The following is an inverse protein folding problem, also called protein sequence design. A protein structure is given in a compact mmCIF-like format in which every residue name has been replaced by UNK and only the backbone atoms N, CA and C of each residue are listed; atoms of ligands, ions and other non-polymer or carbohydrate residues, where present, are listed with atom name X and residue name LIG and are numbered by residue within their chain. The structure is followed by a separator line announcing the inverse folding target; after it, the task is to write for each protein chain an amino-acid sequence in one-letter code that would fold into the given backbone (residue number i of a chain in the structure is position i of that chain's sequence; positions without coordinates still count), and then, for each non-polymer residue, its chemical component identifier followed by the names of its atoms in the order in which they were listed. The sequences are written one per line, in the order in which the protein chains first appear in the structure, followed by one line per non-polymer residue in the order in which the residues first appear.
data_IF_398723021324
#
_entry.id   IF_398723021324
#
_cell.length_a   1.000
_cell.length_b   1.000
_cell.length_c   1.000
_cell.angle_alpha   90.00
_cell.angle_beta   90.00
_cell.angle_gamma   90.00
#
_symmetry.space_group_name_H-M   'P 1'
#
loop_
_entity.id
_entity.type
_entity.pdbx_description
1 polymer ?
#
# COMPACT_ATOMS: atom_id res chain seq x y z
N UNK A 1 -3.33 -0.38 -9.07
CA UNK A 1 -3.19 -1.26 -10.02
C UNK A 1 -2.24 -0.30 -11.30
N UNK A 2 -2.80 0.72 -11.83
CA UNK A 2 -2.44 1.18 -12.86
C UNK A 2 -0.96 1.96 -12.60
N UNK A 3 -0.53 2.65 -11.50
CA UNK A 3 0.81 2.90 -10.88
C UNK A 3 1.85 2.29 -10.77
N UNK A 4 0.83 0.57 -10.69
CA UNK A 4 2.15 -0.60 -10.64
C UNK A 4 2.57 -0.88 -11.89
N UNK A 5 1.81 -0.65 -13.17
CA UNK A 5 1.95 -1.21 -14.24
C UNK A 5 3.15 -0.53 -14.73
N UNK A 6 2.92 1.02 -14.44
CA UNK A 6 3.37 2.31 -15.17
C UNK A 6 5.14 2.23 -14.71
N UNK A 7 5.12 2.11 -13.48
CA UNK A 7 6.18 1.76 -12.65
C UNK A 7 7.11 0.78 -13.26
N UNK A 8 6.90 -0.44 -13.81
CA UNK A 8 7.64 -1.70 -14.16
C UNK A 8 7.65 -0.64 -15.55
N UNK A 9 6.54 -0.25 -16.52
CA UNK A 9 6.73 -0.20 -17.77
C UNK A 9 7.90 1.14 -17.86
N UNK A 10 8.17 1.92 -17.25
CA UNK A 10 8.93 3.38 -16.75
C UNK A 10 10.60 2.58 -16.30
N UNK A 11 10.57 1.46 -15.12
CA UNK A 11 11.90 0.96 -15.45
C UNK A 11 12.72 -0.10 -16.44
N UNK A 12 11.36 -0.24 -17.07
CA UNK A 12 11.95 -1.05 -18.38
C UNK A 12 12.37 -0.17 -19.41
N UNK A 13 11.64 0.88 -19.67
CA UNK A 13 12.55 2.07 -20.32
C UNK A 13 10.94 2.34 -21.52
N UNK A 14 10.11 1.98 -20.88
CA UNK A 14 8.52 2.10 -21.91
C UNK A 14 7.99 3.15 -21.26
N UNK A 15 6.64 3.39 -22.13
CA UNK A 15 5.48 4.07 -21.42
C UNK A 15 4.40 2.79 -21.51
N UNK A 16 3.40 3.93 -20.76
CA UNK A 16 2.56 2.74 -20.05
C UNK A 16 1.35 1.81 -21.05
N UNK A 17 1.71 2.83 -22.23
CA UNK A 17 0.83 2.35 -23.99
C UNK A 17 1.32 1.58 -24.64
N UNK A 18 3.02 1.57 -24.80
CA UNK A 18 3.51 0.76 -25.33
C UNK A 18 4.02 -0.81 -24.32
N UNK A 19 3.99 -0.26 -23.27
CA UNK A 19 3.83 -1.69 -22.58
C UNK A 19 2.63 -2.61 -22.43
N UNK A 20 1.53 -1.77 -22.88
CA UNK A 20 0.34 -2.43 -22.72
C UNK A 20 0.39 -3.12 -24.15
N UNK A 21 0.81 -2.48 -25.10
CA UNK A 21 0.62 -3.25 -26.44
C UNK A 21 1.56 -4.46 -26.68
N UNK A 22 3.07 -4.35 -26.12
CA UNK A 22 3.85 -5.48 -26.00
C UNK A 22 3.20 -6.91 -24.96
N UNK A 23 2.64 -6.37 -23.90
CA UNK A 23 2.24 -7.35 -23.30
C UNK A 23 0.78 -8.34 -24.56
N UNK A 24 0.33 -7.60 -25.23
CA UNK A 24 -0.57 -7.84 -25.88
C UNK A 24 -0.16 -9.15 -27.30
N UNK A 25 0.94 -9.18 -27.51
CA UNK A 25 1.73 -9.56 -28.04
C UNK A 25 2.78 -11.02 -27.54
N UNK A 26 2.35 -10.86 -26.75
CA UNK A 26 2.62 -11.85 -25.57
C UNK A 26 2.53 -13.43 -26.18
N UNK A 27 3.45 -14.37 -26.51
CA UNK A 27 3.27 -15.76 -26.88
C UNK A 27 3.48 -16.90 -25.47
N UNK A 28 3.88 -16.54 -24.35
CA UNK A 28 4.00 -17.39 -23.36
C UNK A 28 4.47 -16.77 -21.96
N UNK A 29 3.62 -15.46 -21.43
CA UNK A 29 3.29 -14.80 -20.11
C UNK A 29 4.05 -15.55 -18.88
N UNK A 30 5.00 -14.77 -18.36
CA UNK A 30 5.86 -15.19 -17.94
C UNK A 30 4.62 -15.22 -16.10
N UNK A 31 4.46 -16.53 -15.24
CA UNK A 31 3.93 -16.73 -14.03
C UNK A 31 4.47 -16.27 -12.90
N UNK A 32 4.65 -14.64 -12.67
CA UNK A 32 5.14 -13.69 -11.61
C UNK A 32 4.26 -13.93 -10.47
N UNK A 33 3.09 -14.64 -10.30
CA UNK A 33 2.55 -14.88 -9.38
C UNK A 33 1.83 -14.01 -8.98
N UNK A 34 1.26 -13.60 -7.45
CA UNK A 34 0.23 -12.20 -6.89
C UNK A 34 1.27 -11.85 -5.98
N UNK A 35 2.44 -11.19 -6.23
CA UNK A 35 3.45 -10.53 -4.73
C UNK A 35 3.24 -9.23 -4.63
N UNK A 36 3.81 -8.78 -3.47
CA UNK A 36 3.73 -7.84 -3.02
C UNK A 36 4.97 -6.90 -4.13
N UNK A 37 4.50 -5.59 -4.38
CA UNK A 37 5.80 -4.55 -5.55
C UNK A 37 6.96 -4.92 -5.46
N UNK A 38 7.68 -5.18 -4.05
CA UNK A 38 8.98 -5.10 -3.67
C UNK A 38 9.71 -6.64 -4.16
N UNK A 39 8.63 -7.96 -3.80
CA UNK A 39 9.02 -9.08 -4.36
C UNK A 39 8.76 -9.05 -5.95
N UNK A 40 7.92 -8.19 -6.48
CA UNK A 40 7.59 -8.63 -7.65
C UNK A 40 8.99 -8.16 -8.88
N UNK A 41 9.85 -6.77 -8.41
CA UNK A 41 10.81 -6.29 -8.60
C UNK A 41 11.72 -7.67 -8.49
N UNK A 42 12.39 -8.21 -7.46
CA UNK A 42 12.86 -9.20 -7.41
C UNK A 42 12.71 -10.42 -8.67
N UNK A 43 11.08 -10.95 -8.87
CA UNK A 43 11.05 -11.75 -9.62
C UNK A 43 10.84 -11.39 -10.92
N UNK A 44 10.41 -9.98 -11.67
CA UNK A 44 10.74 -9.62 -12.70
C UNK A 44 12.22 -9.42 -12.91
N UNK A 45 13.17 -9.03 -12.21
CA UNK A 45 14.63 -8.96 -12.27
C UNK A 45 15.22 -10.34 -12.86
N UNK A 46 14.63 -11.76 -11.93
CA UNK A 46 15.22 -13.39 -12.51
C UNK A 46 14.46 -13.43 -13.41
N UNK A 47 13.49 -13.26 -14.15
CA UNK A 47 12.89 -14.07 -15.22
C UNK A 47 13.73 -12.51 -16.47
N UNK A 48 14.12 -11.85 -16.61
CA UNK A 48 14.70 -11.48 -17.35
C UNK A 48 16.23 -11.78 -17.69
N UNK A 49 16.59 -12.30 -16.06
CA UNK A 49 18.09 -13.39 -16.70
C UNK A 49 17.90 -14.48 -17.08
N UNK A 50 16.72 -14.92 -17.05
CA UNK A 50 16.22 -16.39 -17.60
C UNK A 50 15.97 -15.57 -18.93
N UNK A 51 16.05 -15.30 -19.80
CA UNK A 51 15.86 -14.91 -21.14
C UNK A 51 14.66 -14.53 -21.49
N UNK A 52 13.37 -14.15 -20.70
CA UNK A 52 12.29 -13.62 -20.88
C UNK A 52 11.72 -12.60 -21.70
N UNK A 53 11.28 -12.55 -22.39
CA UNK A 53 10.91 -11.15 -23.17
C UNK A 53 10.11 -10.05 -22.59
N UNK A 54 10.43 -8.77 -23.13
CA UNK A 54 9.71 -7.89 -22.16
C UNK A 54 8.06 -8.11 -22.51
N UNK A 55 7.61 -8.81 -24.00
CA UNK A 55 6.16 -9.08 -23.91
C UNK A 55 5.71 -10.46 -22.94
N UNK A 56 6.85 -11.36 -22.52
CA UNK A 56 5.88 -11.93 -21.95
C UNK A 56 5.63 -11.81 -20.14
N UNK A 57 7.47 -10.76 -20.08
CA UNK A 57 7.19 -10.10 -18.50
C UNK A 57 5.61 -9.05 -18.53
N UNK A 58 5.35 -8.16 -19.16
CA UNK A 58 4.58 -7.31 -19.63
C UNK A 58 3.18 -7.69 -19.28
N UNK A 59 3.08 -8.83 -20.41
CA UNK A 59 1.88 -10.05 -19.83
C UNK A 59 1.46 -10.66 -18.87
N UNK A 60 2.54 -11.13 -17.93
CA UNK A 60 3.01 -11.71 -16.55
C UNK A 60 2.59 -10.81 -15.35
N UNK A 61 3.06 -9.07 -15.38
CA UNK A 61 2.21 -7.96 -15.34
C UNK A 61 1.16 -7.58 -15.09
N UNK A 62 0.23 -7.90 -15.73
CA UNK A 62 -0.85 -7.74 -16.46
C UNK A 62 -2.04 -8.99 -15.60
N UNK A 63 -1.72 -10.09 -15.80
CA UNK A 63 -1.91 -11.11 -14.77
C UNK A 63 -2.16 -11.34 -13.50
N UNK A 64 -0.92 -10.96 -13.22
CA UNK A 64 -0.61 -10.94 -11.39
C UNK A 64 -1.72 -9.63 -11.00
N UNK A 65 -1.58 -8.65 -12.10
CA UNK A 65 -2.76 -7.31 -11.27
C UNK A 65 -4.08 -7.90 -11.02
N UNK A 66 -4.93 -8.65 -12.17
CA UNK A 66 -5.67 -9.39 -12.00
C UNK A 66 -6.00 -9.99 -11.42
N UNK A 67 -4.86 -11.31 -10.63
CA UNK A 67 -5.06 -12.07 -9.86
C UNK A 67 -4.58 -11.84 -8.59
N UNK A 68 -4.27 -10.70 -8.09
CA UNK A 68 -3.92 -9.91 -7.00
C UNK A 68 -5.65 -9.38 -6.91
N UNK A 69 -6.09 -8.63 -7.79
CA UNK A 69 -7.75 -8.15 -7.60
C UNK A 69 -8.68 -9.14 -7.35
N UNK A 70 -8.66 -10.32 -7.81
CA UNK A 70 -9.91 -10.77 -7.70
C UNK A 70 -9.60 -11.83 -6.67
N UNK A 71 -7.97 -12.31 -6.09
CA UNK A 71 -8.22 -13.50 -4.69
C UNK A 71 -7.45 -12.56 -3.50
N UNK A 72 -7.07 -11.67 -3.57
CA UNK A 72 -6.94 -11.04 -3.35
C UNK A 72 -7.52 -9.75 -2.13
N UNK A 73 -7.81 -9.13 -3.06
CA UNK A 73 -8.95 -7.71 -2.76
C UNK A 73 -10.19 -7.90 -2.71
N UNK A 74 -10.84 -9.00 -4.01
CA UNK A 74 -12.41 -9.37 -3.76
C UNK A 74 -12.44 -11.06 -3.01
N UNK A 75 -11.10 -11.50 -2.69
CA UNK A 75 -11.01 -12.77 -2.11
C UNK A 75 -11.94 -13.86 -2.60
N UNK A 76 -12.31 -13.92 -4.41
CA UNK A 76 -12.94 -14.81 -4.86
C UNK A 76 -12.31 -15.92 -4.94
N UNK A 77 -12.99 -17.07 -4.19
CA UNK A 77 -12.54 -18.65 -4.41
C UNK A 77 -12.95 -18.95 -5.58
N UNK A 78 -13.79 -18.73 -6.70
CA UNK A 78 -14.41 -19.15 -7.74
C UNK A 78 -14.55 -17.62 -8.29
N UNK A 79 -13.93 -17.75 -9.79
CA UNK A 79 -14.09 -16.68 -10.37
C UNK A 79 -15.88 -16.83 -10.95
N UNK A 80 -16.19 -17.82 -11.38
CA UNK A 80 -17.71 -18.02 -12.19
C UNK A 80 -18.27 -16.97 -11.20
N UNK A 81 -18.14 -16.80 -10.18
CA UNK A 81 -19.36 -15.76 -9.49
C UNK A 81 -19.12 -14.57 -9.90
N UNK A 82 -18.66 -13.96 -10.58
CA UNK A 82 -18.61 -12.88 -11.58
C UNK A 82 -19.75 -12.79 -12.97
N UNK A 83 -20.15 -13.94 -13.16
CA UNK A 83 -20.83 -13.92 -14.21
C UNK A 83 -20.12 -14.35 -15.42
N UNK A 84 -20.94 -14.19 -16.90
CA UNK A 84 -20.46 -14.81 -17.86
C UNK A 84 -20.27 -12.91 -18.91
N UNK A 85 -21.17 -12.51 -18.58
CA UNK A 85 -20.84 -10.78 -18.71
C UNK A 85 -20.84 -10.24 -17.83
N UNK A 86 -19.31 -9.67 -17.87
CA UNK A 86 -18.18 -8.34 -17.25
C UNK A 86 -18.20 -7.12 -17.70
N UNK A 87 -18.87 -6.30 -16.85
CA UNK A 87 -18.42 -5.05 -17.10
C UNK A 87 -17.47 -4.33 -16.42
N UNK A 88 -16.56 -3.53 -17.11
CA UNK A 88 -15.35 -3.15 -16.47
C UNK A 88 -15.14 -1.51 -16.77
N UNK A 89 -14.85 -1.27 -15.82
CA UNK A 89 -14.37 0.35 -15.71
C UNK A 89 -13.21 1.27 -14.97
N UNK A 90 -12.63 2.61 -15.52
CA UNK A 90 -11.93 2.90 -14.26
C UNK A 90 -10.25 3.16 -15.41
N UNK A 91 -9.58 3.77 -15.42
CA UNK A 91 -8.19 4.41 -15.97
C UNK A 91 -7.78 2.91 -16.59
N UNK A 92 -7.24 2.35 -15.87
CA UNK A 92 -6.78 1.08 -15.61
C UNK A 92 -7.23 0.19 -16.57
N UNK A 93 -8.61 0.07 -17.12
CA UNK A 93 -8.87 -0.48 -17.87
C UNK A 93 -8.52 -0.07 -19.44
N UNK A 94 -8.09 1.24 -19.68
CA UNK A 94 -7.09 1.19 -20.77
C UNK A 94 -5.95 0.41 -21.35
N UNK A 95 -5.68 -0.29 -20.47
CA UNK A 95 -4.91 -1.38 -20.69
C UNK A 95 -5.46 -2.68 -21.22
N UNK A 96 -5.30 -2.47 -22.86
CA UNK A 96 -5.50 -4.17 -23.32
C UNK A 96 -5.45 -5.14 -22.78
N UNK A 97 -4.37 -5.26 -22.04
CA UNK A 97 -3.38 -6.55 -21.86
C UNK A 97 -4.35 -7.02 -20.48
N UNK A 98 -4.83 -6.05 -19.40
CA UNK A 98 -5.41 -6.36 -18.42
C UNK A 98 -7.01 -6.60 -18.87
N UNK A 99 -7.45 -5.58 -19.42
CA UNK A 99 -8.74 -6.27 -19.73
C UNK A 99 -8.70 -8.04 -20.39
N UNK A 100 -7.54 -7.99 -21.50
CA UNK A 100 -7.77 -9.63 -22.07
C UNK A 100 -7.26 -10.75 -20.56
N UNK A 101 -6.21 -10.08 -19.47
CA UNK A 101 -5.93 -11.27 -18.64
C UNK A 101 -7.59 -11.47 -17.52
N UNK A 102 -8.28 -10.59 -17.96
CA UNK A 102 -10.01 -10.56 -17.12
C UNK A 102 -10.66 -11.79 -17.64
N UNK A 103 -10.48 -11.62 -19.27
CA UNK A 103 -10.83 -12.31 -19.86
C UNK A 103 -10.63 -13.79 -20.11
N UNK A 104 -9.55 -14.16 -20.19
CA UNK A 104 -8.77 -15.42 -20.28
C UNK A 104 -8.74 -15.79 -18.77
N UNK A 105 -8.89 -14.97 -17.68
CA UNK A 105 -9.42 -15.78 -15.92
C UNK A 105 -10.24 -16.07 -15.77
N UNK A 106 -11.14 -15.17 -16.02
CA UNK A 106 -12.58 -15.48 -16.34
C UNK A 106 -13.35 -16.27 -16.99
N UNK A 107 -12.74 -16.72 -18.19
CA UNK A 107 -13.52 -17.39 -19.04
C UNK A 107 -14.94 -16.73 -19.63
N UNK A 108 -15.03 -15.14 -19.72
CA UNK A 108 -16.30 -14.44 -19.63
C UNK A 108 -15.82 -12.98 -20.60
N UNK A 109 -17.09 -12.74 -21.34
CA UNK A 109 -16.59 -11.69 -22.30
C UNK A 109 -16.76 -9.96 -21.11
N UNK A 110 -15.74 -9.60 -21.74
CA UNK A 110 -15.81 -8.29 -21.13
C UNK A 110 -16.21 -7.53 -21.77
N UNK A 111 -17.19 -6.61 -21.42
CA UNK A 111 -17.41 -5.04 -21.98
C UNK A 111 -16.57 -4.28 -21.06
N UNK A 112 -16.02 -3.12 -22.16
CA UNK A 112 -15.70 -1.97 -21.73
C UNK A 112 -15.70 -0.80 -22.57
N UNK A 113 -16.24 0.34 -22.31
CA UNK A 113 -16.62 2.01 -22.59
C UNK A 113 -15.59 2.61 -23.47
N UNK A 114 -15.39 3.23 -24.74
CA UNK A 114 -13.90 4.02 -24.83
C UNK A 114 -13.85 4.70 -24.01
N UNK A 115 -14.43 5.49 -23.20
CA UNK A 115 -13.45 6.33 -22.28
C UNK A 115 -13.68 5.82 -20.83
N UNK A 116 -13.21 4.34 -20.34
CA UNK A 116 -13.55 3.35 -19.32
C UNK A 116 -13.00 4.57 -17.88
N UNK A 117 -12.19 5.32 -18.00
CA UNK A 117 -12.08 6.44 -16.93
C UNK A 117 -12.69 7.54 -16.60
N UNK A 118 -13.53 7.65 -17.52
CA UNK A 118 -15.25 8.88 -16.81
C UNK A 118 -15.97 8.40 -16.21
N UNK A 119 -16.17 7.01 -16.48
CA UNK A 119 -17.75 6.14 -16.01
C UNK A 119 -18.08 6.70 -15.14
N UNK A 120 -17.02 6.72 -13.68
CA UNK A 120 -17.62 7.35 -12.43
C UNK A 120 -18.14 8.70 -12.75
N UNK A 121 -17.23 10.31 -13.20
CA UNK A 121 -17.87 10.91 -13.26
C UNK A 121 -19.52 11.17 -14.16
N UNK A 122 -19.44 10.06 -15.41
CA UNK A 122 -20.79 9.83 -16.12
C UNK A 122 -21.73 9.13 -14.63
N UNK A 123 -21.30 8.36 -13.91
CA UNK A 123 -22.62 7.97 -12.98
C UNK A 123 -22.90 8.87 -11.97
N UNK A 124 -21.50 9.56 -11.45
CA UNK A 124 -22.20 10.85 -10.93
C UNK A 124 -23.72 11.58 -11.36
N UNK A 125 -22.94 11.71 -12.59
CA UNK A 125 -24.25 12.46 -13.38
C UNK A 125 -25.08 12.51 -13.36
N UNK A 126 -25.62 10.66 -13.85
CA UNK A 126 -26.72 10.09 -14.05
C UNK A 126 -27.39 10.04 -12.78
N UNK A 127 -26.68 9.96 -11.40
CA UNK A 127 -27.46 10.07 -9.88
C UNK A 127 -28.09 11.96 -9.75
N UNK A 128 -27.01 12.45 -10.32
CA UNK A 128 -27.21 13.72 -9.85
C UNK A 128 -28.35 14.30 -10.72
N UNK A 129 -28.75 13.90 -11.94
CA UNK A 129 -30.08 14.24 -12.40
C UNK A 129 -30.98 13.86 -12.29
N UNK A 130 -31.11 12.29 -11.01
CA UNK A 130 -31.86 11.20 -10.51
C UNK A 130 -31.96 12.34 -9.27
N UNK A 131 -31.43 13.07 -8.51
CA UNK A 131 -31.72 13.73 -7.35
C UNK A 131 -31.65 15.23 -7.88
N UNK A 132 -32.00 15.97 -7.96
CA UNK A 132 -32.39 16.85 -8.73
C UNK A 132 -32.37 17.95 -7.34
N UNK A 133 -31.09 18.86 -7.09
CA UNK A 133 -31.09 19.67 -5.98
C UNK A 133 -30.85 21.23 -6.74
N UNK A 134 -30.50 22.57 -5.99
CA UNK A 134 -30.49 23.43 -6.21
C UNK A 134 -29.37 23.11 -7.57
N UNK A 135 -29.97 24.25 -8.41
CA UNK A 135 -28.70 24.23 -9.86
C UNK A 135 -27.78 25.23 -9.20
N UNK A 136 -26.34 24.82 -9.67
CA UNK A 136 -25.28 25.96 -9.31
C UNK A 136 -24.84 26.19 -10.55
N UNK A 137 -24.25 27.50 -10.94
CA UNK A 137 -23.37 27.77 -12.44
C UNK A 137 -22.17 27.21 -12.07
N UNK A 138 -21.77 26.41 -13.33
CA UNK A 138 -20.50 26.48 -13.33
C UNK A 138 -18.76 27.25 -13.19
N UNK A 139 -19.72 28.46 -13.44
CA UNK A 139 -18.64 29.67 -13.17
C UNK A 139 -18.95 29.84 -11.49
N UNK A 140 -20.39 29.48 -10.77
CA UNK A 140 -19.95 29.64 -9.74
C UNK A 140 -18.94 29.07 -8.54
N UNK A 141 -19.08 27.26 -8.95
CA UNK A 141 -18.29 26.06 -8.79
C UNK A 141 -17.23 26.85 -8.98
N UNK A 142 -16.32 27.16 -10.41
CA UNK A 142 -14.45 27.48 -10.29
C UNK A 142 -14.72 28.81 -9.57
N UNK A 143 -15.59 29.83 -9.09
CA UNK A 143 -14.77 30.83 -8.31
C UNK A 143 -14.92 30.08 -7.20
N UNK A 144 -15.82 29.23 -6.38
CA UNK A 144 -15.44 28.61 -5.08
C UNK A 144 -14.15 27.61 -4.78
N UNK A 145 -13.99 27.44 -5.67
CA UNK A 145 -13.12 26.60 -5.94
C UNK A 145 -11.45 26.49 -5.72
N UNK A 146 -11.76 27.96 -5.82
CA UNK A 146 -10.52 28.74 -6.08
C UNK A 146 -9.83 28.63 -4.62
N UNK A 147 -8.31 28.07 -4.24
CA UNK A 147 -7.81 27.62 -3.28
C UNK A 147 -6.05 28.12 -3.41
N UNK A 148 -5.70 28.33 -1.87
CA UNK A 148 -3.99 28.32 -2.42
C UNK A 148 -3.80 26.88 -1.74
N UNK A 149 -2.20 26.40 -1.95
CA UNK A 149 -2.26 25.72 -1.28
C UNK A 149 -0.02 25.94 -0.85
N UNK A 150 -0.65 25.09 0.18
CA UNK A 150 0.94 25.18 1.24
C UNK A 150 1.39 23.75 1.65
N UNK A 151 2.29 23.37 1.52
CA UNK A 151 2.91 22.27 2.08
C UNK A 151 3.51 22.63 3.53
N UNK A 152 3.55 21.48 4.13
CA UNK A 152 4.03 21.90 5.61
C UNK A 152 4.32 20.05 6.22
N UNK A 153 5.20 19.83 7.32
CA UNK A 153 5.24 18.81 7.54
C UNK A 153 4.82 18.56 8.65
N UNK A 154 3.87 17.41 9.31
CA UNK A 154 3.38 17.23 10.27
C UNK A 154 4.56 16.63 11.23
N UNK A 155 5.08 17.50 12.95
CA UNK A 155 5.35 17.19 13.92
C UNK A 155 4.80 16.42 14.99
N UNK A 156 3.77 15.70 14.82
CA UNK A 156 3.30 14.85 15.98
C UNK A 156 3.82 13.52 16.24
N UNK A 157 4.15 13.25 15.41
CA UNK A 157 5.40 11.75 15.72
C UNK A 157 6.45 11.34 14.61
N UNK A 158 6.98 10.36 14.89
CA UNK A 158 7.85 10.06 13.60
C UNK A 158 7.63 9.93 11.88
N UNK A 159 6.50 9.78 11.62
CA UNK A 159 5.92 9.70 10.31
C UNK A 159 6.57 10.57 9.68
N UNK A 160 6.33 11.96 10.42
CA UNK A 160 6.48 13.15 9.82
C UNK A 160 5.89 13.91 8.28
N UNK A 161 4.50 13.22 8.34
CA UNK A 161 3.99 13.39 6.95
C UNK A 161 3.74 14.63 6.26
N UNK A 162 4.24 15.12 5.05
CA UNK A 162 4.61 15.92 4.05
C UNK A 162 2.56 15.84 3.69
N UNK A 163 2.28 17.47 4.72
CA UNK A 163 0.61 17.61 4.30
C UNK A 163 0.30 18.83 3.70
N UNK A 164 -0.25 19.09 2.72
CA UNK A 164 -1.14 19.84 2.11
C UNK A 164 -1.90 20.46 2.47
N UNK A 165 -1.83 21.34 2.68
CA UNK A 165 -3.03 22.69 3.28
C UNK A 165 -3.78 23.57 1.89
N UNK A 166 -4.92 23.41 1.97
CA UNK A 166 -5.65 24.02 0.73
C UNK A 166 -6.42 24.70 1.53
N UNK A 167 -6.52 26.11 1.35
CA UNK A 167 -7.26 27.05 1.99
C UNK A 167 -8.27 27.93 0.76
N UNK A 168 -9.45 27.90 0.82
CA UNK A 168 -10.38 28.33 0.36
C UNK A 168 -10.31 29.73 0.44
N UNK A 169 -11.15 30.63 -0.79
CA UNK A 169 -11.66 32.19 -0.65
C UNK A 169 -12.72 32.08 0.97
N UNK A 170 -13.40 30.80 0.99
CA UNK A 170 -14.79 30.76 1.99
C UNK A 170 -13.81 30.67 3.46
N UNK A 171 -12.52 30.84 3.11
CA UNK A 171 -12.20 30.59 4.53
C UNK A 171 -12.07 28.90 5.06
N UNK A 172 -12.18 28.11 4.55
CA UNK A 172 -12.43 26.90 4.50
C UNK A 172 -10.71 25.99 4.25
N UNK A 173 -10.38 25.79 5.50
CA UNK A 173 -9.03 24.41 4.77
C UNK A 173 -9.62 22.80 4.66
N UNK A 174 -8.84 22.31 4.21
CA UNK A 174 -8.81 21.19 3.80
C UNK A 174 -6.78 20.33 3.99
N UNK A 175 -7.09 19.25 4.05
CA UNK A 175 -5.79 18.70 4.52
C UNK A 175 -5.88 17.23 3.41
N UNK A 176 -4.57 17.29 2.62
CA UNK A 176 -4.50 16.14 2.11
C UNK A 176 -3.08 15.53 2.52
N UNK A 177 -2.24 14.48 2.61
CA UNK A 177 -0.98 13.67 2.91
C UNK A 177 -1.14 13.11 4.02
N UNK A 178 -2.16 13.34 4.83
CA UNK A 178 -1.88 13.54 6.55
C UNK A 178 -2.27 11.52 6.77
N UNK A 179 -1.55 10.70 7.50
CA UNK A 179 -1.98 9.42 7.59
C UNK A 179 -2.89 8.96 8.40
N UNK A 180 -2.86 9.70 9.16
CA UNK A 180 -3.76 9.92 10.34
C UNK A 180 -4.87 11.52 10.81
N UNK A 181 -5.96 11.59 11.39
CA UNK A 181 -6.53 12.68 11.67
C UNK A 181 -6.13 13.20 13.25
N UNK A 182 -5.08 12.65 14.05
CA UNK A 182 -4.84 13.44 15.33
C UNK A 182 -4.59 15.09 15.24
N UNK A 183 -3.22 15.87 13.82
CA UNK A 183 -4.01 17.02 14.10
C UNK A 183 -4.38 17.79 12.99
N UNK A 184 -4.17 17.19 11.79
CA UNK A 184 -5.24 17.56 10.78
C UNK A 184 -6.10 16.76 10.35
N UNK A 185 -7.31 17.00 10.57
CA UNK A 185 -8.57 16.99 10.31
C UNK A 185 -9.36 16.92 9.13
N UNK A 186 -10.20 17.15 8.33
CA UNK A 186 -11.47 17.66 7.52
C UNK A 186 -12.93 17.38 7.83
N UNK A 187 -12.74 16.15 9.27
CA UNK A 187 -13.78 16.58 9.51
C UNK A 187 -14.26 16.68 10.78
N UNK A 188 -15.13 17.01 11.58
CA UNK A 188 -15.66 17.57 12.69
C UNK A 188 -15.37 16.25 13.75
N UNK A 189 -14.54 16.81 14.54
CA UNK A 189 -13.93 16.33 15.37
C UNK A 189 -15.10 15.01 15.88
N UNK A 190 -15.27 14.18 16.01
CA UNK A 190 -16.09 13.26 16.79
C UNK A 190 -15.45 12.64 17.92
N UNK A 191 -15.55 13.63 18.81
CA UNK A 191 -15.03 13.63 20.22
C UNK A 191 -14.97 11.83 20.95
N UNK A 192 -15.67 11.13 19.74
CA UNK A 192 -15.31 9.71 20.25
C UNK A 192 -13.47 9.40 19.78
N UNK A 193 -13.09 9.03 20.79
CA UNK A 193 -11.88 8.38 21.29
C UNK A 193 -11.92 7.12 21.55
N UNK A 194 -12.23 6.22 20.09
CA UNK A 194 -12.32 4.76 20.37
C UNK A 194 -10.76 4.43 21.54
N UNK A 195 -11.17 3.15 21.81
CA UNK A 195 -9.64 2.55 22.43
C UNK A 195 -8.90 2.17 21.42
N UNK A 196 -7.60 2.54 21.73
CA UNK A 196 -5.99 2.53 20.95
C UNK A 196 -6.27 1.00 21.58
N UNK A 197 -6.83 -0.09 20.84
CA UNK A 197 -6.30 -1.52 21.27
C UNK A 197 -4.38 -1.75 20.88
N UNK A 198 -3.93 -1.29 20.12
CA UNK A 198 -2.26 -1.11 19.81
C UNK A 198 -1.73 -1.24 20.75
N UNK A 199 -2.34 0.28 21.44
CA UNK A 199 -1.71 0.80 22.49
C UNK A 199 -1.66 -0.33 23.43
N UNK A 200 -2.77 -1.11 24.11
CA UNK A 200 -2.79 -2.10 25.36
C UNK A 200 -2.20 -3.42 24.57
N UNK A 201 -2.61 -3.88 23.67
CA UNK A 201 -1.41 -5.10 23.28
C UNK A 201 0.03 -4.80 23.38
N UNK A 202 0.18 -3.73 22.58
CA UNK A 202 1.82 -2.95 23.29
C UNK A 202 2.40 -2.91 24.97
N UNK A 203 1.62 -2.55 25.95
CA UNK A 203 1.93 -2.38 26.61
C UNK A 203 1.54 -3.98 27.38
N UNK A 204 0.59 -5.07 27.11
CA UNK A 204 0.40 -6.27 27.37
C UNK A 204 1.51 -7.08 27.05
N UNK A 205 2.15 -7.04 25.88
CA UNK A 205 3.38 -7.94 25.58
C UNK A 205 4.73 -7.00 25.94
N UNK A 206 5.34 -5.71 26.17
CA UNK A 206 6.51 -5.80 26.06
C UNK A 206 6.83 -5.05 27.43
N UNK A 207 5.86 -4.58 28.20
CA UNK A 207 5.76 -4.19 29.62
C UNK A 207 5.59 -5.39 30.77
N UNK A 208 7.02 -5.87 30.03
CA UNK A 208 7.60 -7.10 31.24
C UNK A 208 8.81 -6.61 32.53
N UNK A 209 8.83 -6.91 33.26
CA UNK A 209 10.26 -6.86 34.22
C UNK A 209 10.30 -7.68 34.98
N UNK A 210 11.41 -9.12 34.80
CA UNK A 210 12.12 -9.09 35.42
C UNK A 210 13.90 -9.18 36.02
N UNK A 211 13.65 -8.72 37.13
CA UNK A 211 15.19 -8.26 37.36
C UNK A 211 15.33 -9.63 37.62
N UNK A 212 16.33 -10.17 37.24
CA UNK A 212 17.72 -11.20 37.88
C UNK A 212 18.44 -10.97 38.58
N UNK A 213 18.89 -10.50 40.02
CA UNK A 213 19.67 -10.28 41.00
C UNK A 213 21.19 -11.38 40.16
N UNK A 214 21.74 -10.08 39.79
CA UNK A 214 23.44 -10.78 39.40
C UNK A 214 22.99 -11.78 38.26
N UNK A 215 22.46 -11.47 37.22
CA UNK A 215 22.68 -12.71 35.93
C UNK A 215 23.66 -12.73 35.18
N UNK A 216 23.70 -14.22 34.89
CA UNK A 216 25.17 -14.58 34.26
C UNK A 216 25.03 -14.57 33.26
N UNK A 217 23.86 -14.31 32.30
CA UNK A 217 24.22 -14.20 30.82
C UNK A 217 23.19 -12.81 30.39
N UNK A 218 23.43 -12.00 29.78
CA UNK A 218 22.18 -11.29 29.39
C UNK A 218 21.91 -11.18 27.63
N UNK A 219 21.19 -11.32 27.05
CA UNK A 219 19.98 -11.58 25.65
C UNK A 219 19.45 -10.17 25.30
N UNK A 220 20.09 -9.90 23.95
CA UNK A 220 19.19 -8.99 23.67
C UNK A 220 17.79 -9.22 22.68
N UNK A 221 16.68 -8.75 22.69
CA UNK A 221 15.70 -9.02 22.28
C UNK A 221 15.32 -8.05 21.39
N UNK A 222 15.51 -8.20 19.26
CA UNK A 222 15.03 -6.83 19.45
C UNK A 222 13.65 -6.69 18.75
N UNK A 223 13.09 -5.75 19.49
CA UNK A 223 11.58 -5.52 19.28
C UNK A 223 10.79 -5.29 17.91
N UNK A 224 10.77 -5.99 16.93
CA UNK A 224 10.35 -6.18 15.85
C UNK A 224 9.87 -7.85 15.26
N UNK A 225 9.17 -7.37 14.31
CA UNK A 225 8.49 -8.46 13.41
C UNK A 225 7.64 -9.62 14.24
N UNK A 226 7.86 -10.84 14.47
CA UNK A 226 7.20 -12.09 15.25
C UNK A 226 7.49 -11.26 16.81
N UNK A 227 8.43 -10.64 17.54
CA UNK A 227 8.30 -10.54 18.69
C UNK A 227 6.79 -9.55 19.26
N UNK A 228 6.26 -9.15 17.91
CA UNK A 228 4.61 -8.17 18.38
C UNK A 228 4.09 -9.26 18.89
N UNK A 229 4.07 -10.87 18.80
CA UNK A 229 3.34 -12.14 19.35
C UNK A 229 4.35 -13.15 19.96
N UNK A 230 5.40 -13.26 20.05
CA UNK A 230 6.30 -14.06 20.39
C UNK A 230 7.16 -13.87 21.86
N UNK A 231 7.30 -12.10 22.03
CA UNK A 231 8.28 -11.79 22.76
C UNK A 231 7.28 -12.25 24.70
N UNK A 232 6.48 -12.27 24.80
CA UNK A 232 5.92 -13.50 25.96
C UNK A 232 6.59 -14.27 26.34
N UNK A 233 6.54 -15.55 25.52
CA UNK A 233 7.16 -16.29 25.43
C UNK A 233 8.82 -16.62 25.79
N UNK A 234 9.32 -15.96 24.42
CA UNK A 234 11.09 -15.97 24.65
C UNK A 234 11.27 -14.89 26.17
N UNK A 235 10.58 -14.29 26.43
CA UNK A 235 11.11 -13.51 27.67
C UNK A 235 10.76 -14.17 29.08
N UNK A 236 9.35 -15.46 28.91
CA UNK A 236 9.36 -16.09 30.37
C UNK A 236 10.44 -16.99 30.04
N UNK A 237 10.92 -18.05 28.99
CA UNK A 237 11.71 -18.60 28.83
C UNK A 237 12.98 -18.37 29.18
N UNK A 238 13.45 -17.28 28.84
CA UNK A 238 15.38 -16.53 29.28
C UNK A 238 14.95 -16.31 30.52
N UNK A 239 14.03 -15.66 31.08
CA UNK A 239 13.85 -15.11 32.72
C UNK A 239 13.84 -16.47 33.51
N UNK A 240 13.24 -17.67 33.39
CA UNK A 240 12.98 -19.15 33.68
C UNK A 240 14.19 -19.67 33.76
N UNK A 241 15.12 -19.53 32.79
CA UNK A 241 16.31 -20.37 32.77
C UNK A 241 17.67 -18.96 33.39
N UNK A 242 17.27 -18.43 34.16
CA UNK A 242 18.15 -17.63 34.69
C UNK A 242 18.57 -16.21 33.88
N UNK A 243 17.84 -16.17 32.93
CA UNK A 243 18.86 -15.14 31.54
C UNK A 243 17.95 -13.91 31.58
N UNK A 244 18.99 -12.46 32.01
CA UNK A 244 18.27 -11.44 31.83
C UNK A 244 18.40 -11.15 30.58
N UNK A 245 16.71 -10.71 30.24
CA UNK A 245 16.22 -10.22 28.80
C UNK A 245 16.88 -8.74 28.65
N UNK A 246 16.68 -8.15 27.66
CA UNK A 246 16.84 -7.12 27.32
C UNK A 246 16.29 -6.97 25.96
N UNK A 247 15.45 -5.81 25.85
CA UNK A 247 14.33 -5.76 25.12
C UNK A 247 14.76 -3.90 24.32
N UNK A 248 15.16 -3.92 23.03
CA UNK A 248 15.44 -2.90 22.56
C UNK A 248 14.13 -1.96 22.43
N UNK A 249 14.32 -0.32 22.31
CA UNK A 249 13.72 0.51 22.49
C UNK A 249 12.68 0.45 20.93
N UNK A 250 11.51 1.06 21.41
CA UNK A 250 10.46 1.26 20.04
C UNK A 250 11.05 1.64 19.00
N UNK A 251 10.45 1.30 17.82
CA UNK A 251 11.13 1.25 15.94
C UNK A 251 10.82 3.29 15.94
N UNK A 252 11.80 3.59 16.09
CA UNK A 252 11.75 5.33 15.56
C UNK A 252 12.74 5.09 14.04
N UNK A 253 11.79 6.30 13.09
CA UNK A 253 12.47 6.76 11.77
C UNK A 253 14.11 7.15 11.75
N UNK A 254 14.00 7.98 13.07
CA UNK A 254 15.86 8.61 12.99
C UNK A 254 16.71 7.45 13.39
N UNK A 255 16.34 6.20 13.86
CA UNK A 255 17.22 5.36 14.38
C UNK A 255 17.56 4.71 12.99
N UNK A 256 16.40 4.52 12.50
CA UNK A 256 16.49 4.01 10.89
C UNK A 256 17.26 4.77 9.91
N UNK A 257 16.83 5.75 9.31
CA UNK A 257 17.81 6.74 9.31
C UNK A 257 19.62 6.77 9.37
N UNK A 258 19.52 6.56 10.72
CA UNK A 258 20.93 6.12 11.08
C UNK A 258 21.58 5.09 10.99
N UNK A 259 21.17 4.31 11.19
CA UNK A 259 21.32 2.82 10.78
C UNK A 259 21.17 2.40 9.37
N UNK A 260 20.17 2.71 8.21
CA UNK A 260 20.57 2.61 7.25
C UNK A 260 21.01 1.93 6.02
N UNK A 261 22.46 2.48 6.53
CA UNK A 261 23.91 1.76 5.66
C UNK A 261 23.77 0.51 6.14
N UNK A 262 23.41 -0.36 6.89
CA UNK A 262 23.51 -1.37 7.52
C UNK A 262 22.52 -2.76 7.04
N UNK A 263 21.65 -1.87 6.02
CA UNK A 263 20.76 -2.65 5.30
C UNK A 263 21.07 -3.32 4.17
N UNK A 264 21.36 -4.42 4.12
CA UNK A 264 22.17 -5.09 2.59
C UNK A 264 21.52 -5.17 1.31
N UNK A 265 20.18 -5.18 1.71
CA UNK A 265 19.22 -5.27 0.88
C UNK A 265 18.53 -4.45 0.46
N UNK A 266 17.89 -3.58 -0.20
CA UNK A 266 16.62 -3.21 -0.69
C UNK A 266 15.65 -3.50 -1.17
N UNK A 267 15.82 -5.39 -1.62
CA UNK A 267 14.22 -6.13 -1.82
C UNK A 267 13.58 -6.50 -0.58
N UNK A 268 13.96 -6.23 0.63
CA UNK A 268 13.76 -6.64 1.63
C UNK A 268 11.98 -5.62 2.56
N UNK A 269 11.10 -5.68 2.64
CA UNK A 269 9.91 -4.73 3.31
C UNK A 269 10.58 -4.15 4.36
N UNK A 270 10.09 -3.10 4.31
CA UNK A 270 10.62 -1.90 5.81
C UNK A 270 10.52 -2.64 6.73
N UNK A 271 9.30 -3.14 7.41
CA UNK A 271 9.24 -3.89 8.67
C UNK A 271 11.14 -4.21 8.99
N UNK A 272 11.61 -5.30 7.83
CA UNK A 272 12.48 -6.02 8.07
C UNK A 272 13.43 -5.70 7.92
N UNK A 273 13.97 -4.46 7.46
CA UNK A 273 14.95 -3.36 7.38
C UNK A 273 14.84 -2.76 8.70
N UNK A 274 14.13 -2.27 9.65
CA UNK A 274 13.82 -2.17 10.97
C UNK A 274 14.57 -2.76 12.16
N UNK A 275 14.98 -4.16 11.73
CA UNK A 275 15.84 -5.13 12.73
C UNK A 275 17.26 -4.89 13.09
N UNK A 276 17.59 -4.50 11.51
CA UNK A 276 19.07 -3.88 11.52
C UNK A 276 19.26 -2.78 13.40
N UNK A 277 18.04 -1.57 13.04
CA UNK A 277 18.54 -0.85 14.14
C UNK A 277 18.42 -1.09 15.13
N UNK A 278 17.61 -2.21 15.44
CA UNK A 278 17.16 -2.70 16.89
C UNK A 278 18.21 -4.10 17.27
N UNK A 279 19.17 -4.35 16.34
CA UNK A 279 20.12 -4.92 16.90
C UNK A 279 21.39 -4.04 17.23
N UNK A 280 21.41 -2.63 17.20
CA UNK A 280 22.54 -1.76 17.31
C UNK A 280 21.72 -1.32 18.48
N UNK A 281 20.66 -1.10 19.03
CA UNK A 281 20.32 -0.81 20.24
C UNK A 281 21.18 -1.74 21.23
#
# INVERSE_FOLDING_TARGET
CGSFLETFAKSLGYSAQEFSLAACHSEAPCDLGTRCTVFMNSKVKQVLREGATINDIAAGLAYSVVKNCLYKVLKLKDISVLGKDIVVQGGTMRNDAVVRAIELLSGAEVARCDTPELMGAFGCALYAMKHQGESVSLDEIINKAQYSARSLYCKSCDNRCLVIRYEFESGKSYYSGNRCEKVFTNGESSNRKGLNVYRQKEELLFHRSAEIAAPEQIIGIPRCLNMYEEYPFWHTLFTSCGIQVCLSDPSNFRKYEHNARMVMSDNICFPAKLVHSHVQD
#
